data_IF_110456784264
#
_entry.id   IF_110456784264
#
_cell.length_a   1.000
_cell.length_b   1.000
_cell.length_c   1.000
_cell.angle_alpha   90.00
_cell.angle_beta   90.00
_cell.angle_gamma   90.00
#
_symmetry.space_group_name_H-M   'P 1'
#
loop_
_entity.id
_entity.type
_entity.pdbx_description
1 polymer ?
#
# COMPACT_ATOMS: atom_id res chain seq x y z
N UNK A 1 19.55 4.79 63.93
CA UNK A 1 20.44 3.59 62.96
C UNK A 1 19.29 3.54 61.94
N UNK A 2 18.77 4.50 60.54
CA UNK A 2 17.57 3.98 59.81
C UNK A 2 18.13 3.28 58.73
N UNK A 3 17.59 2.20 58.74
CA UNK A 3 17.35 0.59 57.96
C UNK A 3 17.62 1.41 56.22
N UNK A 4 18.42 0.75 55.65
CA UNK A 4 18.61 0.92 53.83
C UNK A 4 17.40 -0.16 53.56
N UNK A 5 16.80 0.57 52.17
CA UNK A 5 16.24 0.19 51.32
C UNK A 5 16.84 -0.45 50.60
N UNK A 6 16.74 -1.67 50.18
CA UNK A 6 16.98 -2.31 49.24
C UNK A 6 15.81 -3.00 48.27
N UNK A 7 15.45 -2.54 47.32
CA UNK A 7 14.75 -3.58 46.07
C UNK A 7 14.66 -2.94 45.06
N UNK A 8 15.66 -3.19 44.45
CA UNK A 8 15.84 -3.29 43.07
C UNK A 8 14.24 -3.31 42.17
N UNK A 9 13.72 -2.84 41.53
CA UNK A 9 12.36 -2.63 40.47
C UNK A 9 12.74 -2.80 39.40
N UNK A 10 13.29 -3.69 38.46
CA UNK A 10 13.86 -3.85 37.10
C UNK A 10 12.81 -4.83 36.12
N UNK A 11 11.87 -4.23 35.05
CA UNK A 11 11.03 -4.93 34.65
C UNK A 11 9.95 -3.70 33.91
N UNK A 12 9.99 -3.64 32.57
CA UNK A 12 9.80 -3.72 31.31
C UNK A 12 9.62 -3.22 29.90
N UNK A 13 10.70 -2.95 29.61
CA UNK A 13 10.57 -2.36 28.16
C UNK A 13 10.40 -4.03 26.93
N UNK A 14 8.85 -3.49 26.72
CA UNK A 14 8.27 -4.34 25.51
C UNK A 14 8.70 -4.01 24.20
N UNK A 15 9.71 -4.17 23.28
CA UNK A 15 10.26 -3.76 21.83
C UNK A 15 9.35 -3.97 20.99
N UNK A 16 8.31 -2.83 20.76
CA UNK A 16 7.05 -2.52 19.50
C UNK A 16 7.28 -3.67 18.54
N UNK A 17 6.19 -4.87 18.29
CA UNK A 17 6.47 -5.36 16.84
C UNK A 17 6.33 -4.83 15.83
N UNK A 18 7.66 -5.00 15.38
CA UNK A 18 8.06 -4.35 13.83
C UNK A 18 7.16 -5.57 13.13
N UNK A 19 6.40 -5.55 12.41
CA UNK A 19 5.55 -6.10 11.36
C UNK A 19 6.90 -5.71 10.08
N UNK A 20 7.54 -7.21 10.00
CA UNK A 20 8.51 -7.12 9.41
C UNK A 20 7.62 -7.65 7.85
N UNK A 21 7.73 -6.81 6.70
CA UNK A 21 7.43 -6.39 5.18
C UNK A 21 8.42 -7.52 4.70
N UNK A 22 7.49 -9.30 5.06
CA UNK A 22 8.24 -10.26 3.74
C UNK A 22 8.33 -9.36 2.77
N UNK A 23 9.27 -10.53 1.94
CA UNK A 23 9.67 -10.53 0.49
C UNK A 23 8.07 -10.67 -0.31
N UNK A 24 8.49 -9.67 -1.28
CA UNK A 24 7.05 -10.17 -2.10
C UNK A 24 7.54 -11.40 -2.59
N UNK A 25 6.45 -11.95 -2.97
CA UNK A 25 6.25 -13.64 -3.37
C UNK A 25 6.90 -13.55 -5.26
N UNK A 26 8.29 -13.90 -5.10
CA UNK A 26 8.67 -14.50 -6.61
C UNK A 26 7.87 -15.32 -7.59
N UNK A 27 6.77 -15.26 -7.50
CA UNK A 27 6.68 -16.24 -8.43
C UNK A 27 6.22 -15.40 -9.72
N UNK A 28 6.77 -15.94 -10.61
CA UNK A 28 6.04 -15.47 -12.08
C UNK A 28 4.78 -14.88 -11.88
N UNK A 29 4.00 -14.01 -11.67
CA UNK A 29 2.40 -13.75 -11.31
C UNK A 29 2.21 -13.76 -12.43
N UNK A 30 1.09 -14.50 -12.75
CA UNK A 30 0.73 -14.87 -13.96
C UNK A 30 -0.47 -13.40 -14.38
N UNK A 31 -0.32 -12.87 -13.36
CA UNK A 31 -0.77 -10.97 -13.71
C UNK A 31 -0.12 -10.58 -13.72
N UNK A 32 0.34 -9.48 -14.65
CA UNK A 32 1.68 -8.51 -14.95
C UNK A 32 0.88 -6.90 -15.26
N UNK A 33 1.63 -6.15 -14.92
CA UNK A 33 1.50 -4.37 -14.73
C UNK A 33 2.88 -3.97 -15.99
N UNK A 34 2.15 -3.33 -16.99
CA UNK A 34 2.71 -2.34 -17.84
C UNK A 34 2.22 -1.35 -18.00
N UNK A 35 3.52 -0.25 -18.36
CA UNK A 35 3.73 0.72 -19.41
C UNK A 35 2.21 1.80 -18.10
N UNK A 36 3.36 1.83 -16.89
CA UNK A 36 3.09 2.43 -15.95
C UNK A 36 3.74 3.84 -15.37
N UNK A 37 2.66 5.02 -14.92
CA UNK A 37 2.51 5.95 -15.02
C UNK A 37 2.29 7.04 -13.90
N UNK A 38 2.49 8.42 -13.33
CA UNK A 38 1.39 8.92 -12.50
C UNK A 38 1.60 9.95 -13.30
N UNK A 39 -0.17 10.96 -13.03
CA UNK A 39 -0.48 12.07 -13.97
C UNK A 39 0.01 13.12 -12.14
N UNK A 40 0.89 13.99 -12.84
CA UNK A 40 1.50 15.03 -11.84
C UNK A 40 0.55 16.16 -11.80
N UNK A 41 -0.12 16.75 -10.69
CA UNK A 41 -0.96 17.85 -10.45
C UNK A 41 -0.17 19.10 -11.14
N UNK A 42 -1.25 20.34 -12.01
CA UNK A 42 -0.30 21.53 -11.73
C UNK A 42 -0.21 21.98 -10.58
N UNK A 43 -1.50 21.97 -9.34
CA UNK A 43 -1.24 22.07 -8.38
C UNK A 43 0.23 22.56 -7.29
N UNK A 44 0.51 23.58 -7.08
CA UNK A 44 1.86 23.91 -6.58
C UNK A 44 2.47 22.63 -5.37
N UNK A 45 1.54 22.49 -4.49
CA UNK A 45 1.12 21.22 -3.71
C UNK A 45 0.17 20.15 -3.20
N UNK A 46 0.48 19.19 -4.59
CA UNK A 46 -1.17 18.18 -4.57
C UNK A 46 -0.77 17.21 -2.97
N UNK A 47 -2.14 16.96 -2.32
CA UNK A 47 -2.44 16.26 -1.29
C UNK A 47 -2.48 14.80 -2.25
N UNK A 48 -3.08 14.62 -3.46
CA UNK A 48 -3.16 13.29 -4.22
C UNK A 48 -2.53 13.31 -5.69
N UNK A 49 -2.18 12.51 -5.95
CA UNK A 49 -1.80 12.28 -7.68
C UNK A 49 -2.74 10.78 -7.75
N UNK A 50 -2.80 10.98 -9.05
CA UNK A 50 -3.43 9.51 -9.63
C UNK A 50 -2.46 8.31 -10.52
N UNK A 51 -2.37 7.32 -10.04
CA UNK A 51 -1.55 6.36 -10.50
C UNK A 51 -2.09 5.40 -11.80
N UNK A 52 -2.19 5.65 -12.89
CA UNK A 52 -2.71 4.44 -14.15
C UNK A 52 -1.05 3.55 -14.66
N UNK A 53 -2.16 2.99 -14.95
CA UNK A 53 -0.87 1.56 -16.47
C UNK A 53 -2.00 0.53 -16.93
N UNK A 54 -1.24 -0.41 -17.48
CA UNK A 54 -1.96 -1.90 -17.55
C UNK A 54 -1.93 -2.83 -17.33
N UNK A 55 -3.03 -3.18 -16.71
CA UNK A 55 -2.76 -4.80 -16.17
C UNK A 55 -3.31 -5.79 -16.94
N UNK A 56 -2.41 -7.06 -16.92
CA UNK A 56 -2.76 -7.79 -17.70
C UNK A 56 -3.28 -9.15 -17.08
N UNK A 57 -4.34 -9.73 -17.11
CA UNK A 57 -4.74 -11.38 -16.42
C UNK A 57 -4.39 -12.21 -17.59
N UNK A 58 -3.18 -13.05 -17.16
CA UNK A 58 -2.90 -14.22 -17.73
C UNK A 58 -2.88 -15.33 -17.34
N UNK A 59 -3.73 -15.33 -16.40
CA UNK A 59 -4.18 -16.53 -15.61
C UNK A 59 -5.06 -17.44 -15.93
N UNK A 60 -5.32 -18.72 -15.61
CA UNK A 60 -6.36 -19.69 -16.46
C UNK A 60 -8.01 -19.08 -15.55
N UNK A 61 -7.77 -18.29 -13.97
CA UNK A 61 -9.01 -17.86 -13.62
C UNK A 61 -9.13 -16.15 -13.85
N UNK A 62 -10.50 -16.15 -13.49
CA UNK A 62 -10.45 -14.39 -13.31
C UNK A 62 -9.61 -14.10 -11.58
N UNK A 63 -9.26 -13.05 -12.16
CA UNK A 63 -8.54 -12.59 -10.33
C UNK A 63 -9.16 -10.87 -10.19
N UNK A 64 -9.02 -10.38 -8.68
CA UNK A 64 -9.96 -9.43 -8.22
C UNK A 64 -8.67 -8.48 -7.96
N UNK A 65 -8.46 -7.19 -8.59
CA UNK A 65 -7.55 -6.41 -8.35
C UNK A 65 -8.13 -5.64 -6.80
N UNK A 66 -7.64 -6.17 -5.73
CA UNK A 66 -8.15 -5.53 -4.88
C UNK A 66 -7.26 -4.59 -3.97
N UNK A 67 -6.07 -4.47 -4.01
CA UNK A 67 -5.59 -3.34 -3.61
C UNK A 67 -4.00 -2.90 -4.71
N UNK A 68 -3.42 -1.85 -4.22
CA UNK A 68 -2.19 -1.13 -4.90
C UNK A 68 -1.13 -0.79 -3.43
N UNK A 69 0.09 -0.91 -3.85
CA UNK A 69 1.01 -0.07 -2.35
C UNK A 69 2.22 0.29 -3.84
N UNK A 70 3.11 1.57 -2.42
CA UNK A 70 3.57 2.81 -3.36
C UNK A 70 4.86 2.67 -2.46
N UNK A 71 5.87 2.66 -2.06
CA UNK A 71 6.87 3.37 -1.42
C UNK A 71 6.95 4.77 -1.67
N UNK A 72 6.39 5.39 -2.11
CA UNK A 72 6.36 6.68 -2.08
C UNK A 72 5.13 7.65 -2.01
N UNK A 73 3.82 6.40 -1.55
CA UNK A 73 2.48 7.01 -1.34
C UNK A 73 2.34 6.40 0.26
N UNK A 74 1.79 6.95 0.95
CA UNK A 74 1.72 6.41 1.82
C UNK A 74 0.17 6.03 2.67
N UNK A 75 -0.25 6.08 1.60
CA UNK A 75 -1.82 5.85 1.01
C UNK A 75 -2.18 5.84 -0.08
N UNK A 76 -2.29 4.05 -0.20
CA UNK A 76 -3.17 4.11 -2.03
C UNK A 76 -4.70 3.59 -1.92
N UNK A 77 -6.10 4.50 -2.83
CA UNK A 77 -6.85 4.11 -2.69
C UNK A 77 -7.40 3.18 -4.46
N UNK A 78 -8.06 1.80 -5.09
CA UNK A 78 -8.60 1.65 -6.09
C UNK A 78 -9.70 2.57 -6.58
N UNK A 79 -10.12 3.22 -7.46
CA UNK A 79 -11.34 3.75 -7.96
C UNK A 79 -11.71 3.03 -9.17
N UNK A 80 -12.86 2.47 -9.21
CA UNK A 80 -13.23 2.23 -10.59
C UNK A 80 -13.64 3.44 -11.43
N UNK A 81 -13.19 2.81 -13.17
CA UNK A 81 -13.71 4.54 -13.74
C UNK A 81 -14.29 3.45 -14.73
N UNK A 82 -15.65 3.91 -15.37
CA UNK A 82 -16.44 3.16 -16.25
C UNK A 82 -16.79 4.39 -17.34
N UNK A 83 -17.06 3.93 -18.93
CA UNK A 83 -17.72 4.91 -19.74
C UNK A 83 -18.87 4.14 -19.62
N UNK A 84 -20.06 4.82 -19.16
CA UNK A 84 -21.20 4.27 -19.69
C UNK A 84 -22.14 5.66 -20.20
N UNK A 85 -22.72 4.84 -21.35
CA UNK A 85 -23.65 5.66 -22.12
C UNK A 85 -22.92 7.05 -22.89
N UNK A 86 -21.65 6.91 -23.17
CA UNK A 86 -20.16 7.74 -23.35
C UNK A 86 -19.69 8.99 -22.19
N UNK A 87 -20.31 8.40 -21.08
CA UNK A 87 -19.93 9.32 -19.99
C UNK A 87 -19.28 8.22 -18.97
N UNK A 88 -17.58 8.94 -18.78
CA UNK A 88 -16.85 8.47 -17.77
C UNK A 88 -17.62 9.03 -16.50
N UNK A 89 -17.29 7.70 -15.85
CA UNK A 89 -18.26 7.79 -14.64
C UNK A 89 -17.40 6.66 -13.74
N UNK A 90 -16.97 7.04 -11.89
CA UNK A 90 -16.88 7.12 -11.21
C UNK A 90 -17.15 5.98 -10.11
N UNK A 91 -16.75 4.75 -9.82
CA UNK A 91 -17.78 3.80 -8.55
C UNK A 91 -16.99 3.52 -7.44
#
# INVERSE_FOLDING_TARGET
MHIRPVLLATLLFLPGLAAAAGPAPTGSSCVAMSDGWVRLSPAPRPMMLAGFGRIINGCTTAQVVVAARSPRFGDVSLHETQVVDGVSRMR
#
